data_IF_958509599866
#
_entry.id   IF_958509599866
#
_cell.length_a   1.000
_cell.length_b   1.000
_cell.length_c   1.000
_cell.angle_alpha   90.00
_cell.angle_beta   90.00
_cell.angle_gamma   90.00
#
_symmetry.space_group_name_H-M   'P 1'
#
loop_
_entity.id
_entity.type
_entity.pdbx_description
1 polymer ?
#
# COMPACT_ATOMS: atom_id res chain seq x y z
N UNK A 1 -18.71 -53.21 7.22
CA UNK A 1 -18.49 -53.89 8.31
C UNK A 1 -19.00 -52.81 9.55
N UNK A 2 -19.70 -53.03 10.97
CA UNK A 2 -20.03 -51.90 11.33
C UNK A 2 -19.29 -50.28 11.78
N UNK A 3 -17.81 -50.60 11.79
CA UNK A 3 -17.28 -49.94 11.88
C UNK A 3 -16.61 -48.86 10.96
N UNK A 4 -16.98 -49.08 9.30
CA UNK A 4 -16.94 -48.15 7.85
C UNK A 4 -17.95 -47.23 8.05
N UNK A 5 -19.59 -47.62 9.09
CA UNK A 5 -20.67 -46.89 8.91
C UNK A 5 -20.11 -46.08 9.74
N UNK A 6 -19.87 -46.13 11.19
CA UNK A 6 -19.43 -45.10 12.22
C UNK A 6 -18.27 -44.15 11.77
N UNK A 7 -17.33 -44.30 10.95
CA UNK A 7 -16.67 -43.70 10.53
C UNK A 7 -16.76 -42.54 9.21
N UNK A 8 -18.18 -43.04 8.50
CA UNK A 8 -18.64 -42.73 7.65
C UNK A 8 -19.81 -41.39 8.11
N UNK A 9 -20.89 -41.48 9.48
CA UNK A 9 -21.28 -40.91 10.44
C UNK A 9 -20.51 -39.78 10.92
N UNK A 10 -18.92 -40.02 11.53
CA UNK A 10 -18.18 -39.20 11.99
C UNK A 10 -17.81 -37.81 11.15
N UNK A 11 -17.44 -38.31 9.96
CA UNK A 11 -17.05 -37.71 8.86
C UNK A 11 -17.43 -36.25 8.48
N UNK A 12 -19.06 -37.21 8.46
CA UNK A 12 -20.40 -36.30 7.71
C UNK A 12 -20.24 -34.94 8.61
N UNK A 13 -20.75 -35.60 9.98
CA UNK A 13 -20.85 -34.78 10.96
C UNK A 13 -20.13 -33.69 11.11
N UNK A 14 -18.81 -34.00 10.95
CA UNK A 14 -17.41 -33.15 10.94
C UNK A 14 -17.44 -32.20 10.29
N UNK A 15 -17.97 -32.63 9.18
CA UNK A 15 -18.14 -31.58 7.62
C UNK A 15 -19.11 -30.86 7.86
N UNK A 16 -19.90 -30.67 8.59
CA UNK A 16 -21.45 -29.91 9.14
C UNK A 16 -20.67 -29.42 10.02
N UNK A 17 -20.28 -29.46 10.89
CA UNK A 17 -19.52 -28.27 12.02
C UNK A 17 -18.82 -27.52 11.04
N UNK A 18 -17.63 -28.07 10.30
CA UNK A 18 -16.82 -26.72 9.69
C UNK A 18 -17.78 -26.29 8.95
N UNK A 19 -18.78 -26.57 8.16
CA UNK A 19 -19.60 -25.56 7.20
C UNK A 19 -19.84 -24.30 8.20
N UNK A 20 -20.82 -25.01 9.42
CA UNK A 20 -21.54 -24.02 9.99
C UNK A 20 -20.26 -22.98 10.78
N UNK A 21 -19.38 -23.60 11.48
CA UNK A 21 -18.19 -22.82 11.90
C UNK A 21 -17.49 -21.70 11.00
N UNK A 22 -17.43 -21.92 8.99
CA UNK A 22 -17.03 -21.41 8.32
C UNK A 22 -18.33 -20.31 7.93
N UNK A 23 -19.42 -20.81 7.87
CA UNK A 23 -20.71 -19.85 7.58
C UNK A 23 -20.46 -18.93 8.91
N UNK A 24 -20.37 -19.02 10.03
CA UNK A 24 -20.42 -18.34 11.12
C UNK A 24 -18.78 -16.85 11.02
N UNK A 25 -17.95 -17.78 10.85
CA UNK A 25 -16.64 -17.01 10.51
C UNK A 25 -16.88 -15.61 9.22
N UNK A 26 -17.37 -16.30 8.50
CA UNK A 26 -17.33 -15.47 7.51
C UNK A 26 -18.30 -14.24 7.04
N UNK A 27 -19.59 -14.50 8.19
CA UNK A 27 -20.00 -13.44 8.44
C UNK A 27 -19.56 -11.98 9.60
N UNK A 28 -18.60 -12.73 10.71
CA UNK A 28 -18.49 -12.17 11.27
C UNK A 28 -17.22 -11.50 10.57
N UNK A 29 -16.26 -11.93 9.69
CA UNK A 29 -15.54 -11.06 8.74
C UNK A 29 -16.45 -10.06 7.75
N UNK A 30 -16.93 -10.32 7.66
CA UNK A 30 -17.99 -9.32 7.01
C UNK A 30 -17.78 -8.03 7.39
N UNK A 31 -18.97 -8.37 8.91
CA UNK A 31 -19.24 -7.47 10.10
C UNK A 31 -18.36 -6.64 9.83
N UNK A 32 -17.03 -7.24 10.73
CA UNK A 32 -15.56 -6.53 10.65
C UNK A 32 -14.90 -6.16 9.35
N UNK A 33 -15.55 -6.21 8.23
CA UNK A 33 -14.74 -4.94 6.82
C UNK A 33 -15.53 -4.08 6.86
N UNK A 34 -16.69 -4.58 7.08
CA UNK A 34 -18.20 -2.93 6.54
C UNK A 34 -17.92 -2.18 7.83
N UNK A 35 -18.06 -2.58 9.19
CA UNK A 35 -18.04 -1.75 10.46
C UNK A 35 -16.87 -1.17 10.59
N UNK A 36 -15.92 -1.93 10.92
CA UNK A 36 -14.17 -1.61 10.96
C UNK A 36 -13.34 -0.96 10.00
N UNK A 37 -13.13 -1.91 8.96
CA UNK A 37 -12.27 -1.62 7.95
C UNK A 37 -12.69 -0.24 7.17
N UNK A 38 -14.07 -0.58 6.78
CA UNK A 38 -14.31 0.34 6.06
C UNK A 38 -14.21 2.06 6.50
N UNK A 39 -15.11 2.03 8.02
CA UNK A 39 -14.55 3.40 9.39
C UNK A 39 -12.96 4.04 9.20
N UNK A 40 -12.36 2.74 9.36
CA UNK A 40 -10.80 3.01 9.39
C UNK A 40 -10.13 3.64 8.22
N UNK A 41 -9.88 3.13 6.98
CA UNK A 41 -9.90 3.72 5.86
C UNK A 41 -10.37 5.11 5.22
N UNK A 42 -11.71 5.64 5.85
CA UNK A 42 -12.46 6.22 5.42
C UNK A 42 -11.29 7.51 6.35
N UNK A 43 -11.42 7.26 7.63
CA UNK A 43 -10.51 8.28 8.73
C UNK A 43 -8.75 8.22 8.22
N UNK A 44 -8.45 7.18 7.72
CA UNK A 44 -6.97 7.28 7.19
C UNK A 44 -7.01 8.16 5.72
N UNK A 45 -7.70 7.81 4.67
CA UNK A 45 -7.86 8.90 3.84
C UNK A 45 -7.89 9.94 3.75
N UNK A 46 -8.81 10.82 4.67
CA UNK A 46 -8.75 12.10 4.93
C UNK A 46 -7.18 12.58 5.99
N UNK A 47 -7.13 12.33 6.55
CA UNK A 47 -5.82 11.96 6.84
C UNK A 47 -4.42 12.08 5.97
N UNK A 48 -4.43 11.02 5.44
CA UNK A 48 -3.44 11.08 4.21
C UNK A 48 -3.72 12.28 2.92
N UNK A 49 -4.93 12.91 2.53
CA UNK A 49 -5.43 13.67 1.81
C UNK A 49 -4.46 15.08 2.91
N UNK A 50 -5.26 15.10 3.70
CA UNK A 50 -4.65 16.58 4.90
C UNK A 50 -3.52 16.28 4.25
N UNK A 51 -2.12 15.59 5.10
CA UNK A 51 -1.07 15.24 4.82
C UNK A 51 -0.49 15.64 3.52
N UNK A 52 -0.72 15.31 2.23
CA UNK A 52 -0.66 15.71 1.17
C UNK A 52 -0.92 16.89 0.57
N UNK A 53 -1.43 17.65 1.45
CA UNK A 53 -2.10 19.17 0.78
C UNK A 53 -0.99 20.13 1.71
N UNK A 54 -0.93 19.85 2.60
CA UNK A 54 0.05 20.34 3.73
C UNK A 54 1.38 20.22 2.83
N UNK A 55 1.91 19.22 2.30
CA UNK A 55 2.78 19.00 1.62
C UNK A 55 3.16 19.57 0.41
N UNK A 56 2.13 19.60 -0.64
CA UNK A 56 2.15 21.24 -1.45
C UNK A 56 2.09 22.15 -1.20
N UNK A 57 1.57 22.75 0.19
CA UNK A 57 1.39 24.33 0.62
C UNK A 57 3.22 24.43 1.10
N UNK A 58 3.25 23.11 1.33
CA UNK A 58 5.32 23.85 2.03
C UNK A 58 5.97 23.61 0.70
N UNK A 59 5.90 23.27 -0.50
CA UNK A 59 6.10 23.13 -1.75
C UNK A 59 6.77 24.73 -2.16
N UNK A 60 5.12 25.07 -2.45
CA UNK A 60 4.48 26.50 -2.50
C UNK A 60 5.13 27.51 -1.90
N UNK A 61 5.29 27.24 -0.64
CA UNK A 61 5.87 28.11 0.14
C UNK A 61 7.65 28.43 -0.12
N UNK A 62 8.20 27.30 -0.08
CA UNK A 62 9.74 26.91 -0.54
C UNK A 62 9.88 27.41 -1.97
N UNK A 63 8.73 27.53 -2.83
CA UNK A 63 9.16 28.17 -4.09
C UNK A 63 9.35 29.65 -4.03
N UNK A 64 8.00 30.23 -3.47
CA UNK A 64 7.68 31.18 -2.98
C UNK A 64 8.95 32.15 -2.06
N UNK A 65 9.49 31.67 -1.38
CA UNK A 65 10.75 31.75 -0.85
C UNK A 65 12.31 32.23 -1.42
N UNK A 66 12.04 31.07 -2.76
CA UNK A 66 13.22 30.69 -3.46
C UNK A 66 12.61 31.51 -5.15
N UNK A 67 12.26 32.25 -5.13
CA UNK A 67 11.90 33.08 -6.54
C UNK A 67 11.17 32.51 -7.08
N UNK A 68 10.20 32.09 -7.00
CA UNK A 68 9.38 31.20 -7.58
C UNK A 68 9.56 29.71 -8.06
N UNK A 69 11.14 29.56 -7.57
CA UNK A 69 11.42 27.96 -8.24
C UNK A 69 11.69 27.05 -7.03
N UNK A 70 11.95 26.00 -6.71
CA UNK A 70 12.06 25.02 -5.79
C UNK A 70 13.69 25.41 -6.01
N UNK A 71 14.57 25.42 -4.58
CA UNK A 71 15.85 25.15 -4.30
C UNK A 71 16.52 24.56 -5.22
N UNK A 72 18.01 25.09 -5.26
CA UNK A 72 18.50 23.74 -6.31
C UNK A 72 19.24 22.75 -4.99
N UNK A 73 19.20 21.53 -5.32
CA UNK A 73 19.31 20.62 -4.55
C UNK A 73 20.44 20.11 -4.85
N UNK A 74 21.64 19.82 -3.78
CA UNK A 74 22.95 19.70 -3.59
C UNK A 74 22.96 18.29 -4.11
N UNK A 75 23.79 18.14 -4.91
CA UNK A 75 24.06 16.55 -5.71
C UNK A 75 25.35 16.32 -4.58
N UNK A 76 25.37 14.85 -4.15
CA UNK A 76 26.11 14.81 -3.54
C UNK A 76 26.58 12.94 -4.44
N UNK A 77 28.02 12.51 -4.24
CA UNK A 77 28.33 11.55 -4.93
C UNK A 77 27.26 10.03 -4.81
N UNK A 78 26.89 10.18 -3.74
CA UNK A 78 26.07 8.83 -3.36
C UNK A 78 25.01 9.00 -3.58
N UNK A 79 24.40 10.05 -4.17
CA UNK A 79 23.06 10.68 -4.81
C UNK A 79 23.71 9.67 -6.34
N UNK A 80 21.85 9.60 -7.16
CA UNK A 80 22.07 8.86 -8.34
C UNK A 80 23.25 8.03 -8.79
N UNK A 81 24.22 7.22 -7.96
CA UNK A 81 24.61 6.13 -8.18
C UNK A 81 24.66 5.51 -8.98
N UNK A 82 25.67 5.44 -10.43
CA UNK A 82 25.21 4.12 -11.59
C UNK A 82 26.36 3.55 -11.81
N UNK A 83 26.25 2.30 -11.33
CA UNK A 83 27.62 1.30 -11.69
C UNK A 83 27.65 0.29 -12.68
N UNK A 84 26.50 -0.06 -13.16
CA UNK A 84 25.55 -0.50 -14.41
C UNK A 84 24.73 0.68 -14.61
N UNK A 85 24.76 0.84 -16.37
CA UNK A 85 23.04 1.15 -16.54
C UNK A 85 22.09 0.30 -17.23
N UNK A 86 21.05 0.54 -16.63
CA UNK A 86 19.69 -0.14 -16.83
C UNK A 86 19.46 -0.14 -17.96
N UNK A 87 19.08 -1.55 -18.29
CA UNK A 87 18.96 -2.28 -19.65
C UNK A 87 17.37 -1.58 -20.62
N UNK A 88 16.68 -0.56 -20.18
CA UNK A 88 15.78 0.29 -20.74
C UNK A 88 16.22 2.32 -20.87
N UNK A 89 17.51 2.10 -20.64
CA UNK A 89 17.29 3.51 -20.58
C UNK A 89 18.18 4.41 -18.64
N UNK A 90 19.03 5.33 -18.73
CA UNK A 90 19.00 6.50 -17.97
C UNK A 90 18.58 6.77 -16.64
N UNK A 91 16.87 6.63 -16.67
CA UNK A 91 15.96 6.91 -15.86
C UNK A 91 15.38 5.57 -14.76
N UNK A 92 15.29 5.68 -14.08
CA UNK A 92 14.14 4.73 -12.92
C UNK A 92 12.83 4.30 -13.38
N UNK A 93 12.23 3.30 -13.63
CA UNK A 93 10.77 3.15 -14.00
C UNK A 93 9.91 3.79 -13.31
N UNK A 94 9.75 4.66 -12.06
CA UNK A 94 9.10 5.73 -11.61
C UNK A 94 9.86 7.25 -11.87
N UNK A 95 10.74 7.68 -12.25
CA UNK A 95 11.30 8.50 -12.44
C UNK A 95 10.42 9.96 -12.95
N UNK A 96 10.24 10.89 -12.10
CA UNK A 96 9.72 12.27 -12.32
C UNK A 96 10.25 13.33 -12.47
N UNK A 97 10.25 14.15 -13.49
CA UNK A 97 11.39 14.73 -13.57
C UNK A 97 11.43 16.40 -12.61
N UNK A 98 10.18 16.35 -11.94
CA UNK A 98 9.24 17.37 -11.19
C UNK A 98 10.17 17.13 -9.44
N UNK A 99 10.56 15.83 -9.54
CA UNK A 99 10.48 15.68 -8.34
C UNK A 99 12.46 14.83 -7.97
N UNK A 100 12.54 14.63 -8.89
CA UNK A 100 13.94 13.64 -8.87
C UNK A 100 15.11 14.50 -9.50
N UNK A 101 16.28 14.08 -9.67
CA UNK A 101 16.95 14.82 -9.87
C UNK A 101 17.71 13.96 -10.85
N UNK A 102 18.21 14.68 -12.12
CA UNK A 102 18.62 14.01 -13.38
C UNK A 102 19.46 13.07 -13.14
N UNK A 103 19.97 11.79 -13.39
CA UNK A 103 21.41 10.91 -13.35
C UNK A 103 22.31 11.52 -14.08
N UNK A 104 23.74 11.92 -13.52
CA UNK A 104 24.58 12.23 -14.20
C UNK A 104 24.73 10.99 -15.81
N UNK A 105 25.19 12.48 -16.33
CA UNK A 105 25.61 11.89 -17.90
C UNK A 105 26.49 10.54 -18.04
#
# INVERSE_FOLDING_TARGET
SVGENALGEAFVKEREAVKQHASQSSENWRKITYYVAFPCIGLALVNAYNLAKEHEKHLEHIKEENGGELPERIHYDYLNRRVKSFPWGNHTLFYNPKVNLPPPE
#
